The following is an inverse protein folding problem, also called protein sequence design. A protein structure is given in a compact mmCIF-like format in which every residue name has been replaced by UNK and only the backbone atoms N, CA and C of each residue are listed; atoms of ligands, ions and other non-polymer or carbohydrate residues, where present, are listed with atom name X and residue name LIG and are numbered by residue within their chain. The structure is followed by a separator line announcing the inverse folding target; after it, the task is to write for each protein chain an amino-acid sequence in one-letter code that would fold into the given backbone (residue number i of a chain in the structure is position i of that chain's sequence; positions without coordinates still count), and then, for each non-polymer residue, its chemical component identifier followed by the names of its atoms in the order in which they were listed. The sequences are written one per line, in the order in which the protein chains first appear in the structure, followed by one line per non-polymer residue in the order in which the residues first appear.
data_IF_113303633161
#
_entry.id   IF_113303633161
#
_cell.length_a   1.000
_cell.length_b   1.000
_cell.length_c   1.000
_cell.angle_alpha   90.00
_cell.angle_beta   90.00
_cell.angle_gamma   90.00
#
_symmetry.space_group_name_H-M   'P 1'
#
loop_
_entity.id
_entity.type
_entity.pdbx_description
1 polymer ?
#
# COMPACT_ATOMS: atom_id res chain seq x y z
N UNK A 1 1.57 35.47 -67.09
CA UNK A 1 0.67 34.47 -66.19
C UNK A 1 1.29 33.81 -65.12
N UNK A 2 0.78 34.58 -63.85
CA UNK A 2 1.38 34.30 -62.28
C UNK A 2 0.76 33.26 -61.88
N UNK A 3 1.70 32.23 -61.44
CA UNK A 3 1.36 31.16 -60.57
C UNK A 3 1.44 31.27 -59.05
N UNK A 4 0.04 31.14 -58.10
CA UNK A 4 0.25 31.38 -56.90
C UNK A 4 0.52 30.17 -56.27
N UNK A 5 1.24 30.39 -55.40
CA UNK A 5 1.68 28.67 -54.67
C UNK A 5 0.59 29.23 -52.96
N UNK A 6 0.15 28.30 -52.49
CA UNK A 6 -0.74 28.51 -51.38
C UNK A 6 0.32 27.19 -50.18
N UNK A 7 0.72 27.84 -49.38
CA UNK A 7 1.00 26.67 -48.41
C UNK A 7 0.14 26.81 -47.39
N UNK A 8 -0.15 25.59 -47.39
CA UNK A 8 -1.26 25.07 -46.19
C UNK A 8 -0.66 25.15 -44.94
N UNK A 9 -1.04 25.88 -44.32
CA UNK A 9 -0.30 25.70 -43.11
C UNK A 9 -1.16 24.49 -41.58
N UNK A 10 -0.78 23.52 -41.57
CA UNK A 10 -1.55 22.67 -40.88
C UNK A 10 -1.08 23.32 -39.34
N UNK A 11 -1.99 24.00 -38.70
CA UNK A 11 -2.17 24.38 -37.36
C UNK A 11 -2.12 23.10 -36.68
N UNK A 12 -1.29 22.33 -36.08
CA UNK A 12 -1.38 21.40 -34.75
C UNK A 12 -2.11 21.94 -33.66
N UNK A 13 -3.07 21.85 -33.54
CA UNK A 13 -3.90 22.40 -31.98
C UNK A 13 -3.06 21.16 -31.27
N UNK A 14 -2.14 21.24 -30.43
CA UNK A 14 -1.73 20.88 -29.22
C UNK A 14 -2.73 21.10 -28.16
N UNK A 15 -3.99 20.36 -27.89
CA UNK A 15 -4.80 20.29 -26.72
C UNK A 15 -4.01 20.48 -25.38
N UNK A 16 -3.68 20.99 -24.58
CA UNK A 16 -3.41 21.29 -23.24
C UNK A 16 -4.49 20.27 -22.54
N UNK A 17 -4.02 18.83 -22.73
CA UNK A 17 -4.72 18.17 -21.37
C UNK A 17 -4.87 18.68 -20.22
N UNK A 18 -5.85 19.82 -19.69
CA UNK A 18 -5.82 20.01 -18.10
C UNK A 18 -6.22 18.51 -17.16
N UNK A 19 -4.96 18.29 -16.69
CA UNK A 19 -4.83 17.15 -15.92
C UNK A 19 -6.30 17.26 -14.91
N UNK A 20 -7.16 16.56 -15.00
CA UNK A 20 -8.31 16.69 -14.10
C UNK A 20 -7.84 16.73 -12.34
N UNK A 21 -7.86 17.44 -11.93
CA UNK A 21 -7.79 17.42 -10.43
C UNK A 21 -8.61 16.65 -9.66
N UNK A 22 -7.57 16.37 -8.81
CA UNK A 22 -8.65 14.93 -8.13
C UNK A 22 -9.35 15.28 -7.06
N UNK A 23 -10.42 14.90 -7.34
CA UNK A 23 -11.52 15.21 -6.62
C UNK A 23 -12.16 13.60 -6.22
N UNK A 24 -11.50 13.17 -5.23
CA UNK A 24 -11.91 12.22 -4.77
C UNK A 24 -12.50 12.19 -3.31
N UNK A 25 -14.23 10.74 -3.60
CA UNK A 25 -15.26 11.36 -2.65
C UNK A 25 -15.59 9.93 -2.47
N UNK A 26 -16.03 9.95 -1.25
CA UNK A 26 -16.80 8.66 -0.84
C UNK A 26 -17.73 7.88 -1.72
N UNK A 27 -17.58 7.19 -2.37
CA UNK A 27 -18.60 6.39 -2.91
C UNK A 27 -19.68 5.39 -2.33
N UNK A 28 -18.79 4.40 -1.41
CA UNK A 28 -19.81 3.47 -0.49
C UNK A 28 -18.93 3.11 1.05
N UNK A 29 -19.87 3.08 1.54
CA UNK A 29 -19.26 2.01 3.56
C UNK A 29 -20.69 1.21 2.95
N UNK A 30 -19.92 0.10 3.47
CA UNK A 30 -19.76 -1.50 3.80
C UNK A 30 -19.27 -1.69 4.77
N UNK A 31 -20.05 -2.29 6.27
CA UNK A 31 -20.05 -2.92 7.31
C UNK A 31 -19.68 -4.26 7.16
N UNK A 32 -18.46 -4.86 7.36
CA UNK A 32 -18.03 -6.14 7.56
C UNK A 32 -17.86 -6.99 8.70
N UNK A 33 -18.22 -6.10 10.03
CA UNK A 33 -18.58 -6.66 11.29
C UNK A 33 -17.52 -7.47 11.75
N UNK A 34 -17.86 -8.14 12.65
CA UNK A 34 -17.24 -9.40 13.67
C UNK A 34 -16.08 -8.24 14.42
N UNK A 35 -14.98 -9.05 15.06
CA UNK A 35 -14.27 -8.31 16.21
C UNK A 35 -12.91 -8.58 15.56
N UNK A 36 -12.10 -7.93 16.74
CA UNK A 36 -10.61 -7.65 16.57
C UNK A 36 -9.77 -6.48 15.70
N UNK A 37 -9.11 -6.83 15.38
CA UNK A 37 -7.95 -5.48 14.95
C UNK A 37 -7.70 -5.39 13.49
N UNK A 38 -7.86 -4.97 12.42
CA UNK A 38 -7.20 -4.86 11.05
C UNK A 38 -5.75 -4.24 10.19
N UNK A 39 -5.40 -4.67 9.32
CA UNK A 39 -4.03 -4.21 8.93
C UNK A 39 -4.55 -3.74 7.84
N UNK A 40 -3.35 -4.56 6.88
CA UNK A 40 -3.53 -4.27 5.37
C UNK A 40 -4.64 -4.75 4.40
N UNK A 41 -4.88 -4.19 3.24
CA UNK A 41 -6.13 -4.56 2.50
C UNK A 41 -5.52 -4.58 1.05
N UNK A 42 -5.87 -5.69 -0.19
CA UNK A 42 -5.50 -5.70 -1.38
C UNK A 42 -6.39 -5.81 -2.71
N UNK A 43 -6.51 -5.51 -2.86
CA UNK A 43 -7.49 -5.40 -4.07
C UNK A 43 -6.77 -6.17 -5.79
N UNK A 44 -7.47 -7.01 -5.84
CA UNK A 44 -6.88 -8.20 -6.94
C UNK A 44 -7.92 -7.80 -7.96
N UNK A 45 -7.67 -6.77 -8.93
CA UNK A 45 -8.46 -6.76 -9.82
C UNK A 45 -8.83 -7.80 -11.04
N UNK A 46 -7.62 -8.41 -11.10
CA UNK A 46 -8.07 -9.85 -12.06
C UNK A 46 -8.67 -10.71 -11.55
N UNK A 47 -8.85 -11.36 -10.02
CA UNK A 47 -9.74 -11.99 -9.40
C UNK A 47 -11.30 -11.34 -8.75
N UNK A 48 -11.44 -10.29 -9.03
CA UNK A 48 -12.33 -9.82 -8.98
C UNK A 48 -12.73 -9.64 -7.28
N UNK A 49 -11.76 -9.53 -6.28
CA UNK A 49 -11.98 -9.43 -4.95
C UNK A 49 -11.37 -8.48 -4.25
N UNK A 50 -11.66 -8.13 -3.00
CA UNK A 50 -11.25 -7.29 -2.35
C UNK A 50 -10.89 -8.12 -0.85
N UNK A 51 -9.48 -8.04 -0.37
CA UNK A 51 -9.01 -8.84 1.10
C UNK A 51 -8.53 -7.93 1.91
N UNK A 52 -9.18 -8.63 3.08
CA UNK A 52 -8.92 -7.59 4.34
C UNK A 52 -8.56 -8.06 5.25
N UNK A 53 -7.08 -7.89 5.66
CA UNK A 53 -6.99 -8.90 6.86
C UNK A 53 -8.04 -8.09 8.21
N UNK A 54 -7.85 -8.83 8.75
CA UNK A 54 -9.03 -8.90 9.78
C UNK A 54 -8.90 -10.28 11.34
N UNK A 55 -8.65 -9.51 12.24
CA UNK A 55 -8.05 -10.30 13.29
C UNK A 55 -7.52 -11.93 13.42
N UNK A 56 -8.04 -12.48 13.15
CA UNK A 56 -7.38 -13.97 13.01
C UNK A 56 -7.70 -14.64 11.33
N UNK A 57 -8.05 -13.56 10.40
CA UNK A 57 -8.78 -14.42 9.40
C UNK A 57 -8.06 -13.07 8.66
N UNK A 58 -8.12 -13.28 6.63
CA UNK A 58 -9.10 -12.71 6.10
C UNK A 58 -10.17 -12.70 5.66
N UNK A 59 -10.75 -11.61 5.49
CA UNK A 59 -12.43 -11.21 4.66
C UNK A 59 -12.15 -11.26 3.25
N UNK A 60 -12.98 -11.70 2.82
CA UNK A 60 -12.77 -11.85 1.39
C UNK A 60 -14.40 -11.22 0.79
N UNK A 61 -14.13 -10.58 -0.17
CA UNK A 61 -14.93 -9.44 -0.77
C UNK A 61 -15.38 -9.40 -2.13
N UNK A 62 -16.35 -9.49 -3.11
CA UNK A 62 -16.22 -9.56 -4.23
C UNK A 62 -16.06 -7.63 -4.41
N UNK A 63 -14.69 -7.28 -5.08
CA UNK A 63 -14.36 -6.06 -5.68
C UNK A 63 -15.90 -4.84 -5.65
N UNK A 64 -16.31 -4.84 -6.34
CA UNK A 64 -17.76 -4.27 -7.14
C UNK A 64 -18.76 -4.47 -5.93
N UNK A 65 -19.00 -5.44 -5.85
CA UNK A 65 -20.02 -5.19 -4.43
C UNK A 65 -19.90 -5.08 -3.78
N UNK A 66 -19.12 -5.48 -2.71
CA UNK A 66 -18.69 -5.64 -1.76
C UNK A 66 -19.39 -7.12 -0.78
N UNK A 67 -20.16 -7.79 -1.55
CA UNK A 67 -20.61 -9.06 -1.20
C UNK A 67 -19.50 -9.84 -0.39
N UNK A 68 -19.73 -10.90 0.80
CA UNK A 68 -19.00 -11.20 1.33
C UNK A 68 -18.82 -12.83 0.84
N UNK A 69 -17.51 -12.86 -0.19
CA UNK A 69 -17.12 -14.41 -0.63
C UNK A 69 -17.34 -15.32 0.22
N UNK A 70 -16.23 -15.21 1.49
CA UNK A 70 -16.19 -15.79 2.40
C UNK A 70 -14.68 -15.41 3.59
N UNK A 71 -14.21 -16.34 3.54
CA UNK A 71 -12.98 -15.88 5.25
C UNK A 71 -11.83 -16.93 4.44
N UNK A 72 -10.49 -16.65 4.91
CA UNK A 72 -9.37 -17.08 4.87
C UNK A 72 -9.00 -17.66 6.42
N UNK A 73 -8.52 -18.43 6.71
CA UNK A 73 -8.51 -19.10 8.29
C UNK A 73 -7.64 -20.48 8.15
N UNK A 74 -7.35 -20.58 9.46
CA UNK A 74 -6.57 -19.60 10.40
C UNK A 74 -5.14 -19.07 9.74
N UNK A 75 -5.50 -17.21 9.84
CA UNK A 75 -4.10 -16.51 9.93
C UNK A 75 -4.05 -15.61 11.09
N UNK A 76 -3.69 -15.90 12.48
CA UNK A 76 -3.35 -15.47 13.56
C UNK A 76 -2.31 -14.00 13.09
N UNK A 77 -2.71 -13.11 13.84
CA UNK A 77 -2.42 -11.56 13.35
C UNK A 77 -2.09 -11.48 12.44
N UNK A 78 -2.55 -11.59 11.36
CA UNK A 78 -2.86 -11.18 10.10
C UNK A 78 -2.18 -10.09 9.64
N UNK A 79 -1.68 -9.48 8.55
CA UNK A 79 -1.47 -8.32 8.37
C UNK A 79 -1.50 -8.07 6.92
N UNK A 80 -0.44 -8.46 5.85
CA UNK A 80 -0.42 -8.38 4.41
C UNK A 80 -1.59 -9.35 4.09
N UNK A 81 -1.39 -9.21 2.38
CA UNK A 81 -2.26 -10.17 1.54
C UNK A 81 -1.51 -9.86 0.45
N UNK A 82 -1.29 -11.08 -0.30
CA UNK A 82 -0.55 -10.97 -1.73
C UNK A 82 -1.40 -12.26 -2.54
N UNK A 83 -1.68 -11.98 -3.96
CA UNK A 83 -1.57 -12.87 -5.22
C UNK A 83 -0.65 -12.95 -5.83
N UNK A 84 -1.26 -14.34 -6.28
CA UNK A 84 -0.13 -14.34 -7.95
C UNK A 84 -0.92 -14.65 -8.69
N UNK A 85 -0.85 -13.50 -9.78
CA UNK A 85 -1.96 -12.95 -11.26
C UNK A 85 -1.52 -13.98 -11.92
N UNK A 86 -2.74 -14.75 -12.60
CA UNK A 86 -3.45 -15.32 -13.67
C UNK A 86 -3.14 -17.44 -12.69
N UNK A 87 -3.07 -17.15 -11.31
CA UNK A 87 -2.67 -18.49 -10.95
C UNK A 87 -3.91 -18.81 -9.60
N UNK A 88 -4.52 -19.90 -9.10
CA UNK A 88 -5.14 -19.65 -7.88
C UNK A 88 -4.65 -19.80 -6.48
N UNK A 89 -3.17 -18.94 -6.48
CA UNK A 89 -2.73 -18.77 -5.56
C UNK A 89 -2.18 -17.74 -4.53
N UNK A 90 -2.25 -17.37 -3.27
CA UNK A 90 -1.92 -16.43 -1.97
C UNK A 90 -1.02 -16.47 -1.48
N UNK A 91 -1.21 -15.51 -0.76
CA UNK A 91 -0.52 -15.57 0.46
C UNK A 91 -0.82 -14.58 1.36
N UNK A 92 -0.62 -14.93 2.95
CA UNK A 92 -0.60 -14.11 3.72
C UNK A 92 -0.04 -14.38 5.26
N UNK A 93 0.34 -13.17 5.52
CA UNK A 93 1.27 -13.14 6.75
C UNK A 93 1.26 -13.00 7.81
N UNK A 94 1.36 -13.24 8.81
CA UNK A 94 1.00 -13.98 10.39
C UNK A 94 1.93 -13.68 11.52
N UNK A 95 1.92 -12.27 11.60
CA UNK A 95 2.39 -12.14 12.84
C UNK A 95 3.22 -12.47 13.92
N UNK A 96 2.08 -12.81 14.67
CA UNK A 96 2.12 -13.61 15.70
C UNK A 96 2.58 -14.80 15.68
N UNK A 97 2.39 -15.82 15.24
CA UNK A 97 3.44 -17.16 14.99
C UNK A 97 4.07 -17.42 14.11
N UNK A 98 4.91 -15.77 13.53
CA UNK A 98 6.14 -16.03 13.03
C UNK A 98 5.89 -17.00 11.12
N UNK A 99 4.82 -17.06 11.02
CA UNK A 99 4.79 -18.07 9.55
C UNK A 99 3.75 -16.41 8.44
N UNK A 100 3.71 -17.38 7.25
CA UNK A 100 3.10 -17.05 6.16
C UNK A 100 2.11 -18.12 6.06
N UNK A 101 0.66 -17.97 5.78
CA UNK A 101 0.14 -19.17 4.72
C UNK A 101 -0.88 -18.96 3.43
N UNK A 102 -0.17 -20.01 2.74
CA UNK A 102 -0.14 -19.86 1.11
C UNK A 102 -1.47 -20.32 1.42
N UNK A 103 -2.75 -20.01 0.32
CA UNK A 103 -3.55 -20.27 -0.25
C UNK A 103 -4.34 -20.50 -1.35
N UNK A 104 -5.44 -21.38 -1.26
CA UNK A 104 -6.08 -21.53 -3.16
C UNK A 104 -7.30 -20.13 -2.92
N UNK A 105 -6.85 -19.17 -4.00
CA UNK A 105 -7.51 -18.14 -3.65
C UNK A 105 -9.35 -18.04 -4.54
N UNK A 106 -9.31 -19.48 -5.13
CA UNK A 106 -11.03 -19.96 -5.98
C UNK A 106 -11.72 -20.42 -4.66
N UNK A 107 -11.23 -21.35 -3.66
CA UNK A 107 -11.55 -22.36 -2.02
C UNK A 107 -11.96 -21.26 -1.02
N UNK A 108 -10.56 -20.61 -0.66
CA UNK A 108 -10.44 -19.39 0.06
C UNK A 108 -9.84 -20.54 1.35
N UNK A 109 -9.37 -21.62 0.80
CA UNK A 109 -8.61 -22.72 1.84
C UNK A 109 -7.06 -22.27 2.30
N UNK A 110 -6.61 -22.15 3.28
CA UNK A 110 -5.42 -22.71 3.61
C UNK A 110 -4.62 -23.94 2.53
N UNK A 111 -3.55 -24.13 2.06
CA UNK A 111 -2.85 -25.00 1.72
C UNK A 111 -1.76 -25.65 1.97
N UNK A 112 -1.04 -24.25 2.67
CA UNK A 112 0.26 -24.91 3.39
C UNK A 112 0.48 -23.37 4.39
N UNK A 113 1.11 -24.14 5.66
CA UNK A 113 2.33 -23.17 6.27
C UNK A 113 3.31 -23.03 6.46
N UNK A 114 4.12 -21.86 6.43
CA UNK A 114 5.41 -21.53 5.78
C UNK A 114 5.87 -20.59 6.77
N UNK A 115 7.14 -20.99 7.89
CA UNK A 115 8.20 -20.45 8.57
C UNK A 115 8.83 -18.98 8.05
N UNK A 116 8.74 -18.26 8.30
CA UNK A 116 9.17 -16.64 8.31
C UNK A 116 10.33 -16.87 9.39
N UNK A 117 11.28 -15.36 8.66
CA UNK A 117 11.67 -14.34 9.89
C UNK A 117 10.91 -13.67 11.06
N UNK A 118 10.89 -13.23 11.80
CA UNK A 118 10.37 -12.67 13.51
C UNK A 118 9.63 -11.41 12.77
N UNK A 119 8.14 -11.72 13.05
CA UNK A 119 7.06 -10.80 13.17
C UNK A 119 6.51 -9.94 11.50
N UNK A 120 6.23 -10.74 10.77
CA UNK A 120 6.05 -11.18 9.26
C UNK A 120 4.77 -9.69 9.42
N UNK A 121 4.71 -9.46 8.65
CA UNK A 121 3.91 -8.06 8.18
C UNK A 121 3.60 -7.97 7.06
N UNK A 122 3.98 -6.65 6.03
CA UNK A 122 3.68 -6.53 5.01
C UNK A 122 3.99 -7.61 4.26
N UNK A 123 3.73 -7.79 2.61
CA UNK A 123 3.82 -9.06 1.91
C UNK A 123 3.96 -8.26 0.43
N UNK A 124 4.63 -8.57 -0.59
CA UNK A 124 4.36 -8.41 -1.71
C UNK A 124 4.61 -9.37 -2.82
N UNK A 125 4.24 -9.53 -4.41
CA UNK A 125 4.17 -10.53 -5.43
C UNK A 125 5.03 -9.50 -6.35
N UNK A 126 6.55 -10.02 -6.80
CA UNK A 126 6.74 -8.88 -7.51
C UNK A 126 6.73 -10.24 -8.99
N UNK A 127 6.52 -9.61 -10.26
CA UNK A 127 6.39 -10.58 -11.40
C UNK A 127 7.81 -10.72 -12.05
N UNK A 128 8.55 -9.82 -11.49
CA UNK A 128 9.81 -9.48 -12.20
C UNK A 128 10.84 -11.23 -12.12
N UNK A 129 11.09 -11.32 -10.55
CA UNK A 129 11.74 -12.67 -10.17
C UNK A 129 10.78 -13.60 -9.92
N UNK A 130 9.10 -13.21 -10.17
CA UNK A 130 7.90 -14.54 -9.76
C UNK A 130 8.07 -15.04 -8.15
N UNK A 131 8.62 -14.10 -7.07
CA UNK A 131 8.53 -14.46 -6.11
C UNK A 131 7.74 -13.81 -5.35
N UNK A 132 7.44 -13.98 -3.84
CA UNK A 132 6.87 -13.35 -2.71
C UNK A 132 7.58 -13.42 -1.46
N UNK A 133 8.03 -11.71 -1.72
CA UNK A 133 8.48 -11.26 -0.32
C UNK A 133 7.52 -11.07 1.16
N UNK A 134 8.21 -11.41 1.86
CA UNK A 134 7.42 -11.58 3.22
C UNK A 134 8.27 -10.63 4.43
N UNK A 135 8.10 -9.09 4.31
CA UNK A 135 8.82 -8.49 4.97
C UNK A 135 8.56 -8.87 6.53
N UNK A 136 9.44 -8.92 7.40
CA UNK A 136 10.04 -9.80 8.89
C UNK A 136 10.58 -7.83 9.69
N UNK A 137 9.28 -7.29 10.40
CA UNK A 137 9.41 -6.44 10.81
C UNK A 137 10.34 -6.56 12.44
N UNK A 138 10.18 -7.27 12.90
CA UNK A 138 11.34 -7.14 13.79
C UNK A 138 12.65 -8.35 13.48
N UNK A 139 12.33 -9.05 12.58
CA UNK A 139 13.08 -9.72 11.90
C UNK A 139 14.15 -8.94 10.98
N UNK A 140 14.32 -7.94 10.82
CA UNK A 140 15.00 -6.97 10.03
C UNK A 140 15.52 -7.58 8.35
N UNK A 141 14.68 -7.84 8.02
CA UNK A 141 14.63 -8.93 6.87
C UNK A 141 13.71 -9.20 6.40
N UNK A 142 13.62 -10.08 4.98
CA UNK A 142 12.49 -10.34 4.17
C UNK A 142 12.54 -11.75 3.63
N UNK A 143 11.63 -12.73 3.95
CA UNK A 143 11.66 -14.06 3.97
C UNK A 143 10.96 -14.02 2.42
N UNK A 144 11.70 -14.80 1.31
CA UNK A 144 11.48 -14.93 -0.36
C UNK A 144 11.05 -16.26 -0.23
N UNK A 145 9.88 -16.15 -1.03
CA UNK A 145 9.19 -17.29 -1.74
C UNK A 145 9.25 -17.73 -2.97
N UNK A 146 9.40 -19.08 -3.03
CA UNK A 146 8.78 -18.79 -4.86
C UNK A 146 7.68 -18.94 -5.05
N UNK A 147 6.65 -18.46 -6.05
CA UNK A 147 5.49 -18.00 -5.94
C UNK A 147 4.41 -18.65 -6.27
N UNK A 148 4.65 -19.75 -7.10
CA UNK A 148 3.98 -21.08 -7.36
C UNK A 148 4.52 -22.02 -6.02
N UNK A 149 5.34 -22.24 -5.62
CA UNK A 149 5.59 -23.87 -4.46
C UNK A 149 4.97 -22.86 -2.86
N UNK A 150 5.26 -21.81 -2.58
CA UNK A 150 5.41 -21.45 -1.34
C UNK A 150 6.52 -22.04 -0.56
N UNK A 151 7.92 -22.32 -1.31
CA UNK A 151 9.08 -22.42 -0.74
C UNK A 151 10.08 -21.34 -0.85
N UNK A 152 10.24 -21.54 0.59
CA UNK A 152 12.10 -20.53 0.91
C UNK A 152 12.35 -20.71 -0.41
N UNK A 153 13.30 -19.25 -0.69
CA UNK A 153 13.99 -19.05 -1.81
C UNK A 153 15.37 -18.88 -1.05
N UNK A 154 15.36 -17.64 -0.14
CA UNK A 154 15.79 -17.11 0.74
C UNK A 154 15.83 -15.93 1.11
N UNK A 155 16.49 -15.18 1.71
CA UNK A 155 16.34 -13.91 2.70
C UNK A 155 17.21 -13.02 1.94
N UNK A 156 16.06 -12.04 2.46
CA UNK A 156 17.20 -10.69 2.11
C UNK A 156 17.17 -10.07 3.51
N UNK A 157 18.49 -9.63 3.64
CA UNK A 157 18.97 -8.55 4.61
C UNK A 157 18.87 -7.21 4.83
N UNK A 158 17.82 -6.80 5.20
CA UNK A 158 17.23 -5.22 5.16
C UNK A 158 17.96 -4.52 6.14
N UNK A 159 18.60 -4.64 7.40
CA UNK A 159 19.41 -4.20 8.12
C UNK A 159 18.55 -2.73 9.11
N UNK A 160 17.55 -3.44 9.24
CA UNK A 160 16.28 -2.04 9.82
C UNK A 160 14.89 -3.17 9.96
N UNK A 161 13.83 -2.24 10.35
CA UNK A 161 12.44 -3.14 10.43
C UNK A 161 11.66 -2.75 9.29
N UNK A 162 11.29 -3.20 8.05
CA UNK A 162 10.34 -3.24 7.02
C UNK A 162 8.98 -3.12 7.58
N UNK A 163 8.42 -2.23 7.02
CA UNK A 163 7.19 -1.04 6.99
C UNK A 163 6.28 -1.80 5.46
N UNK A 164 6.90 -1.23 4.66
CA UNK A 164 6.18 -1.36 2.93
C UNK A 164 7.07 -1.36 1.91
N UNK A 165 6.59 -1.95 1.05
CA UNK A 165 7.14 -2.03 0.14
C UNK A 165 6.53 -1.78 -1.56
N UNK A 166 7.81 -1.15 -2.42
CA UNK A 166 6.98 -1.78 -4.24
C UNK A 166 8.06 -1.76 -4.60
N UNK A 167 7.95 -2.21 -5.68
CA UNK A 167 8.67 -2.65 -6.99
C UNK A 167 9.00 -1.58 -8.25
N UNK A 168 10.16 -1.87 -8.88
CA UNK A 168 9.94 -1.13 -10.70
C UNK A 168 9.08 -2.42 -11.43
N UNK A 169 8.66 -2.99 -11.23
CA UNK A 169 8.83 -4.37 -12.34
C UNK A 169 9.84 -4.98 -12.84
N UNK A 170 11.34 -4.20 -12.49
CA UNK A 170 12.40 -4.35 -13.51
C UNK A 170 13.47 -4.69 -12.76
N UNK A 171 13.39 -5.74 -11.33
CA UNK A 171 14.06 -6.36 -10.22
C UNK A 171 14.71 -5.46 -9.19
N UNK A 172 13.97 -4.27 -9.37
CA UNK A 172 14.54 -2.98 -8.00
C UNK A 172 13.27 -3.51 -7.07
N UNK A 173 13.82 -3.32 -5.81
CA UNK A 173 12.53 -3.21 -5.00
C UNK A 173 12.90 -2.13 -3.80
N UNK A 174 12.10 -1.39 -3.65
CA UNK A 174 12.51 -0.38 -2.88
C UNK A 174 11.45 -0.66 -1.19
N UNK A 175 11.75 -0.40 0.28
CA UNK A 175 11.26 -0.65 1.15
C UNK A 175 11.78 0.39 2.19
N UNK A 176 10.44 0.52 2.80
CA UNK A 176 10.61 1.41 4.27
C UNK A 176 11.03 0.84 5.14
N UNK A 177 11.93 1.50 5.89
CA UNK A 177 12.60 1.04 7.43
C UNK A 177 12.23 1.89 8.04
N UNK A 178 11.13 1.56 9.11
CA UNK A 178 10.88 2.19 9.92
C UNK A 178 11.65 3.14 10.69
N UNK A 179 12.31 2.26 11.22
CA UNK A 179 13.37 2.74 12.92
C UNK A 179 14.75 3.08 12.23
N UNK A 180 14.96 3.18 11.14
CA UNK A 180 15.99 3.53 10.25
C UNK A 180 15.72 5.17 10.48
N UNK A 181 14.82 5.65 9.57
CA UNK A 181 13.90 6.44 8.72
C UNK A 181 14.62 6.47 7.59
N UNK A 182 14.63 5.35 6.41
CA UNK A 182 15.29 5.02 5.79
C UNK A 182 14.21 4.30 4.56
N UNK A 183 14.98 4.66 3.05
CA UNK A 183 14.36 3.50 1.85
C UNK A 183 15.65 2.31 2.00
N UNK A 184 15.51 0.86 2.02
CA UNK A 184 15.97 0.09 1.74
C UNK A 184 15.80 -0.44 0.26
N UNK A 185 16.81 -0.16 -1.04
CA UNK A 185 16.86 -0.92 -1.93
C UNK A 185 17.48 -2.06 -2.63
N UNK A 186 16.97 -3.28 -3.04
CA UNK A 186 17.61 -4.18 -3.26
C UNK A 186 17.70 -5.08 -4.38
N UNK A 187 18.27 -5.65 -5.09
CA UNK A 187 18.02 -6.57 -6.43
C UNK A 187 17.18 -8.06 -6.11
N UNK A 188 15.85 -7.81 -6.91
CA UNK A 188 14.74 -9.19 -6.35
C UNK A 188 15.75 -10.23 -6.87
N UNK A 189 16.63 -10.59 -7.65
CA UNK A 189 17.18 -11.48 -8.22
C UNK A 189 17.99 -12.46 -7.46
N UNK A 190 19.13 -11.43 -6.42
CA UNK A 190 20.62 -11.57 -6.67
C UNK A 190 20.26 -11.91 -5.01
N UNK A 191 18.61 -10.81 -3.99
CA UNK A 191 18.55 -10.69 -3.05
C UNK A 191 19.65 -9.27 -2.42
N UNK A 192 20.26 -8.82 -2.87
CA UNK A 192 21.17 -8.00 -2.18
C UNK A 192 20.78 -6.76 -2.23
N UNK A 193 20.85 -6.15 -1.10
CA UNK A 193 21.23 -4.33 -0.57
C UNK A 193 21.73 -4.07 -1.29
N UNK A 194 21.77 -2.67 -2.04
CA UNK A 194 22.72 -1.59 -2.73
C UNK A 194 22.82 -0.82 -2.17
N UNK A 195 20.97 -0.02 -1.65
CA UNK A 195 21.38 1.46 -0.85
C UNK A 195 20.39 1.65 -0.19
N UNK A 196 20.88 2.16 1.12
CA UNK A 196 20.02 2.87 2.00
C UNK A 196 20.08 4.47 1.86
N UNK A 197 18.03 4.88 1.87
CA UNK A 197 18.13 6.40 1.35
C UNK A 197 17.44 7.03 2.41
N UNK A 198 18.25 8.02 2.91
CA UNK A 198 17.61 8.96 4.07
C UNK A 198 16.56 9.39 3.75
N UNK A 199 15.45 9.86 3.95
CA UNK A 199 14.03 10.26 4.06
C UNK A 199 14.26 11.62 4.51
N UNK A 200 15.03 12.67 4.63
CA UNK A 200 14.86 13.89 5.06
C UNK A 200 14.70 14.28 6.43
N UNK A 201 13.61 14.81 6.54
CA UNK A 201 13.00 15.30 7.74
C UNK A 201 11.91 13.35 7.90
N UNK A 202 11.34 12.70 7.09
CA UNK A 202 10.99 11.50 7.39
C UNK A 202 11.01 10.96 8.76
N UNK A 203 10.70 10.89 9.47
CA UNK A 203 10.47 9.92 10.59
C UNK A 203 9.20 8.69 10.36
N UNK A 204 9.86 7.72 11.16
CA UNK A 204 8.95 6.54 11.23
C UNK A 204 8.41 6.08 9.81
N UNK A 205 8.71 6.09 8.35
CA UNK A 205 8.06 5.77 7.68
C UNK A 205 7.50 4.55 7.23
N UNK A 206 6.16 4.71 6.97
CA UNK A 206 4.72 3.80 7.29
C UNK A 206 4.43 3.11 5.94
N UNK A 207 4.40 3.93 4.91
CA UNK A 207 3.73 3.36 3.88
C UNK A 207 4.68 4.11 2.15
N UNK A 208 4.46 3.55 1.58
CA UNK A 208 4.87 3.42 0.32
C UNK A 208 4.54 3.21 -1.48
N UNK A 209 4.27 4.61 -1.81
CA UNK A 209 3.88 4.94 -2.93
C UNK A 209 4.99 4.76 -4.29
N UNK A 210 4.31 4.62 -5.65
CA UNK A 210 5.60 4.80 -6.69
C UNK A 210 4.96 5.12 -8.44
N UNK A 211 5.12 6.57 -8.66
CA UNK A 211 5.10 6.74 -9.83
C UNK A 211 6.14 6.32 -10.27
N UNK A 212 6.19 4.90 -11.33
CA UNK A 212 7.31 4.29 -12.10
C UNK A 212 7.53 4.76 -13.20
N UNK A 213 6.48 5.63 -14.11
CA UNK A 213 7.11 6.58 -15.11
C UNK A 213 7.92 7.64 -14.74
N UNK A 214 7.58 8.48 -14.01
CA UNK A 214 8.32 9.29 -13.88
C UNK A 214 9.21 9.47 -12.46
N UNK A 215 9.80 7.97 -12.14
CA UNK A 215 10.73 7.54 -11.00
C UNK A 215 10.69 8.42 -10.22
N UNK A 216 9.27 8.63 -9.11
CA UNK A 216 9.13 8.96 -8.28
C UNK A 216 8.38 8.48 -7.09
N UNK A 217 9.47 7.83 -5.98
CA UNK A 217 9.11 7.37 -4.71
C UNK A 217 7.81 8.25 -3.59
N UNK A 218 7.00 7.99 -3.22
CA UNK A 218 6.42 8.79 -1.97
C UNK A 218 6.17 8.03 -0.59
N UNK A 219 7.44 8.30 0.25
CA UNK A 219 7.24 7.75 1.55
C UNK A 219 6.72 8.77 2.26
N UNK A 220 5.13 7.53 3.19
CA UNK A 220 4.43 8.46 4.28
C UNK A 220 5.05 8.12 5.31
N UNK A 221 5.60 9.56 6.22
CA UNK A 221 5.99 9.10 7.12
C UNK A 221 5.51 9.96 8.42
N UNK A 222 5.77 10.67 9.84
CA UNK A 222 5.05 11.26 10.74
C UNK A 222 4.79 12.40 10.30
N UNK A 223 3.36 12.79 9.72
CA UNK A 223 2.73 14.04 9.35
C UNK A 223 3.80 14.71 8.13
N UNK A 224 4.37 13.74 7.40
CA UNK A 224 5.06 14.53 6.07
C UNK A 224 5.05 13.27 5.00
N UNK A 225 5.12 13.46 4.00
CA UNK A 225 4.93 12.66 2.74
C UNK A 225 6.62 13.08 2.50
N UNK A 226 7.40 12.29 1.80
CA UNK A 226 8.80 12.63 1.21
C UNK A 226 8.71 12.15 -0.16
N UNK A 227 8.85 12.89 -1.03
CA UNK A 227 9.73 12.76 -2.32
C UNK A 227 10.57 12.47 -2.58
N UNK A 228 11.08 11.19 -3.21
CA UNK A 228 12.23 10.50 -3.94
C UNK A 228 12.58 10.54 -4.89
N UNK A 229 14.10 10.41 -5.74
CA UNK A 229 14.03 10.22 -7.05
C UNK A 229 14.57 8.47 -6.37
N UNK A 230 13.87 7.87 -7.68
CA UNK A 230 13.69 6.43 -7.14
C UNK A 230 15.39 5.86 -8.25
N UNK A 231 16.23 6.19 -8.20
CA UNK A 231 17.00 6.12 -9.41
C UNK A 231 18.47 6.31 -8.79
N UNK A 232 18.49 7.81 -8.02
CA UNK A 232 19.62 8.38 -6.50
C UNK A 232 18.91 8.63 -5.52
N UNK A 233 17.63 8.06 -5.10
CA UNK A 233 17.75 8.39 -3.32
C UNK A 233 17.50 9.86 -3.30
N UNK A 234 17.21 10.90 -3.94
CA UNK A 234 17.51 11.96 -3.79
C UNK A 234 16.21 12.84 -3.45
N UNK A 235 16.19 13.43 -1.92
CA UNK A 235 14.81 13.93 -1.55
C UNK A 235 14.38 15.02 -3.03
N UNK A 236 13.35 15.29 -3.29
CA UNK A 236 12.65 16.16 -4.78
C UNK A 236 11.83 16.80 -3.41
N UNK A 237 10.92 16.61 -2.43
CA UNK A 237 10.03 17.28 -1.81
C UNK A 237 9.58 16.45 -0.48
N UNK A 238 9.03 17.29 0.16
CA UNK A 238 8.84 17.25 1.16
C UNK A 238 7.28 18.15 2.11
N UNK A 239 6.59 17.47 1.76
CA UNK A 239 4.90 17.68 1.68
C UNK A 239 4.27 17.01 3.18
N UNK A 240 3.25 17.95 3.48
CA UNK A 240 2.48 18.17 5.06
C UNK A 240 1.65 16.57 4.72
N UNK A 241 1.62 15.91 5.35
CA UNK A 241 0.01 15.07 5.56
C UNK A 241 -0.21 14.83 6.86
N UNK A 242 -1.71 14.35 7.40
CA UNK A 242 -2.32 14.18 8.16
C UNK A 242 -1.68 13.37 9.11
N UNK A 243 -1.93 13.27 10.26
CA UNK A 243 -1.42 12.67 11.70
C UNK A 243 -2.14 10.92 11.25
N UNK A 244 -0.83 9.97 11.97
CA UNK A 244 -0.83 8.94 11.77
C UNK A 244 -1.18 7.70 10.81
N UNK A 245 -0.32 8.97 9.66
CA UNK A 245 -0.26 7.60 8.73
C UNK A 245 0.42 5.99 8.94
N UNK A 246 -0.27 5.31 7.83
CA UNK A 246 0.02 3.98 8.08
C UNK A 246 0.30 3.68 6.16
N UNK A 247 -0.24 4.20 5.07
CA UNK A 247 -0.39 3.79 4.05
C UNK A 247 -0.30 4.69 2.84
N UNK A 248 -0.13 4.26 1.89
CA UNK A 248 0.17 5.01 0.67
C UNK A 248 -0.55 4.58 -0.58
N UNK A 249 -0.56 4.89 -1.48
CA UNK A 249 -0.57 4.84 -2.81
C UNK A 249 -0.43 5.40 -4.10
N UNK A 250 0.03 5.01 -5.37
CA UNK A 250 -0.34 5.88 -6.23
C UNK A 250 -1.12 5.62 -7.33
N UNK A 251 -2.21 6.64 -7.74
CA UNK A 251 -3.32 6.56 -8.83
C UNK A 251 -2.58 6.96 -9.95
N UNK A 252 -2.43 6.41 -11.07
CA UNK A 252 -2.02 6.61 -12.05
C UNK A 252 -2.99 7.46 -13.15
N UNK A 253 -3.85 6.61 -12.93
CA UNK A 253 -5.17 8.31 -13.64
C UNK A 253 -5.10 9.22 -13.47
N UNK A 254 -4.79 9.80 -12.14
CA UNK A 254 -4.91 11.66 -11.46
C UNK A 254 -3.42 12.11 -11.60
N UNK A 255 -2.40 11.25 -11.71
CA UNK A 255 -1.15 11.15 -11.10
C UNK A 255 -0.81 11.63 -9.88
N UNK A 256 -1.40 10.85 -9.16
CA UNK A 256 -1.37 11.47 -7.64
C UNK A 256 -0.60 10.22 -6.64
N UNK A 257 -0.05 10.60 -5.52
CA UNK A 257 0.02 9.59 -4.58
C UNK A 257 -0.96 10.36 -3.39
N UNK A 258 -1.49 9.36 -3.07
CA UNK A 258 -2.41 9.12 -1.69
C UNK A 258 -2.37 8.73 -0.63
N UNK A 259 -1.88 9.59 0.82
CA UNK A 259 -1.69 9.00 2.00
C UNK A 259 -2.76 8.48 3.11
N UNK A 260 -3.03 8.11 3.56
CA UNK A 260 -4.02 7.51 4.53
C UNK A 260 -3.56 7.63 5.83
N UNK A 261 -4.57 8.80 6.24
CA UNK A 261 -4.23 9.33 7.67
C UNK A 261 -5.27 9.06 9.01
N UNK A 262 -4.58 8.47 10.26
CA UNK A 262 -5.56 7.87 11.02
C UNK A 262 -6.07 8.83 11.92
N UNK A 263 -6.09 10.34 11.79
CA UNK A 263 -7.00 11.02 12.30
C UNK A 263 -8.15 11.33 11.41
N UNK A 264 -8.57 10.56 10.28
CA UNK A 264 -9.91 10.75 9.08
C UNK A 264 -9.24 11.15 8.24
N UNK A 265 -8.10 11.53 7.67
CA UNK A 265 -7.98 12.14 6.24
C UNK A 265 -7.28 11.19 5.14
N UNK A 266 -7.60 11.41 3.43
CA UNK A 266 -6.65 11.06 2.75
C UNK A 266 -5.77 12.82 2.41
N UNK A 267 -4.59 12.56 2.18
CA UNK A 267 -3.75 13.92 1.84
C UNK A 267 -3.00 13.61 0.43
N UNK A 268 -4.08 13.84 -0.98
CA UNK A 268 -3.36 13.73 -2.28
C UNK A 268 -2.55 14.67 -2.47
N UNK A 269 -1.26 14.33 -2.82
CA UNK A 269 -0.14 14.84 -3.37
C UNK A 269 -0.04 14.58 -4.79
N UNK A 270 0.15 16.18 -5.41
CA UNK A 270 0.72 15.65 -6.79
C UNK A 270 1.77 16.52 -6.88
N UNK A 271 2.28 16.28 -8.51
CA UNK A 271 3.32 17.06 -9.19
C UNK A 271 2.76 17.96 -10.11
N UNK A 272 2.54 19.07 -9.48
CA UNK A 272 1.56 20.14 -10.39
C UNK A 272 2.41 20.90 -11.43
N UNK A 273 4.05 20.75 -11.15
CA UNK A 273 5.32 21.16 -12.57
C UNK A 273 6.43 20.34 -12.25
N UNK A 274 6.86 20.28 -13.00
CA UNK A 274 8.48 19.23 -12.79
C UNK A 274 9.16 19.67 -11.44
N UNK A 275 9.51 18.81 -10.49
CA UNK A 275 10.40 19.40 -9.07
C UNK A 275 9.08 19.95 -7.95
N UNK A 276 8.12 20.29 -8.69
CA UNK A 276 7.13 21.16 -7.47
C UNK A 276 5.61 20.15 -7.21
N UNK A 277 5.33 19.88 -6.10
CA UNK A 277 4.52 18.71 -5.30
C UNK A 277 3.35 19.44 -4.21
N UNK A 278 2.58 19.73 -4.60
CA UNK A 278 1.74 20.64 -3.77
C UNK A 278 0.28 19.22 -3.17
N UNK A 279 -0.26 19.70 -2.02
CA UNK A 279 -1.36 19.03 -1.26
C UNK A 279 -2.19 19.46 -2.15
N UNK A 280 -3.27 18.63 -3.13
CA UNK A 280 -4.15 18.90 -4.31
C UNK A 280 -5.34 18.92 -3.74
N UNK A 281 -5.58 17.76 -2.76
CA UNK A 281 -6.97 17.78 -1.86
C UNK A 281 -6.59 16.93 -0.48
N UNK A 282 -7.56 17.75 0.36
CA UNK A 282 -7.65 16.94 1.50
C UNK A 282 -8.86 15.87 1.78
N UNK A 283 -9.02 14.94 1.50
CA UNK A 283 -9.94 14.28 1.73
C UNK A 283 -10.74 13.98 2.99
N UNK A 284 -11.93 14.04 3.15
CA UNK A 284 -12.43 13.48 4.73
C UNK A 284 -12.98 12.32 4.93
N UNK A 285 -11.91 11.58 5.97
CA UNK A 285 -12.39 9.78 5.96
C UNK A 285 -13.43 9.95 7.44
N UNK A 286 -12.77 8.48 7.55
CA UNK A 286 -13.80 8.20 9.28
C UNK A 286 -11.93 7.92 9.95
N UNK A 287 -11.93 8.42 11.40
CA UNK A 287 -10.77 8.04 12.44
C UNK A 287 -10.39 7.08 11.83
N UNK A 288 -9.23 6.52 12.58
CA UNK A 288 -8.86 5.11 11.79
C UNK A 288 -8.59 4.52 10.90
N UNK A 289 -9.39 5.19 10.13
CA UNK A 289 -8.97 4.47 8.34
C UNK A 289 -7.82 5.09 7.98
N UNK A 290 -6.62 4.28 8.64
CA UNK A 290 -5.25 4.58 8.25
C UNK A 290 -4.15 3.80 7.00
N UNK A 291 -5.10 2.30 6.45
CA UNK A 291 -4.40 1.69 5.72
C UNK A 291 -5.25 1.48 4.51
N UNK A 292 -4.87 1.70 3.37
CA UNK A 292 -5.05 1.71 2.24
C UNK A 292 -4.81 0.83 1.24
N UNK A 293 -5.62 0.42 -0.16
CA UNK A 293 -5.50 -0.10 -1.51
C UNK A 293 -5.90 0.69 -2.63
N UNK A 294 -5.34 0.51 -3.78
CA UNK A 294 -6.24 0.96 -4.65
C UNK A 294 -6.15 -0.41 -5.92
N UNK A 295 -7.56 0.06 -6.68
CA UNK A 295 -7.59 -0.93 -7.67
C UNK A 295 -7.02 -0.27 -8.60
N UNK A 296 -6.12 -0.96 -9.24
CA UNK A 296 -5.36 -0.61 -10.75
C UNK A 296 -6.42 -0.53 -11.41
N UNK A 297 -7.26 -1.21 -11.98
CA UNK A 297 -8.57 -0.95 -13.20
C UNK A 297 -9.47 0.09 -13.18
N UNK A 298 -9.99 0.35 -11.97
CA UNK A 298 -10.79 1.46 -11.34
C UNK A 298 -10.71 2.55 -11.04
N UNK A 299 -9.18 2.77 -10.58
CA UNK A 299 -8.57 3.70 -9.55
C UNK A 299 -9.34 3.85 -8.67
N UNK A 300 -10.12 3.12 -8.16
CA UNK A 300 -11.21 3.04 -6.63
C UNK A 300 -9.66 3.27 -5.43
N UNK A 301 -10.02 4.20 -4.56
CA UNK A 301 -9.46 3.17 -3.35
C UNK A 301 -10.27 3.14 -2.03
N UNK A 302 -9.44 1.66 -1.53
CA UNK A 302 -10.11 1.27 -0.54
C UNK A 302 -9.49 1.40 1.16
N UNK A 303 -10.27 1.52 1.96
CA UNK A 303 -9.85 1.59 3.11
C UNK A 303 -10.57 0.90 3.86
N UNK A 304 -10.02 1.24 5.45
CA UNK A 304 -10.82 0.20 6.11
C UNK A 304 -10.68 0.76 7.59
N UNK A 305 -11.56 0.68 8.34
CA UNK A 305 -12.27 1.64 9.62
C UNK A 305 -12.57 1.15 10.93
N UNK A 306 -13.08 0.74 11.97
CA UNK A 306 -14.62 1.01 12.71
C UNK A 306 -14.89 2.23 13.18
N UNK A 307 -16.40 2.20 14.11
CA UNK A 307 -16.59 2.89 15.39
C UNK A 307 -15.55 2.69 16.68
N UNK A 308 -14.97 3.99 16.94
CA UNK A 308 -14.19 3.86 18.05
C UNK A 308 -15.18 4.12 19.76
N UNK A 309 -15.21 3.61 21.14
CA UNK A 309 -15.46 3.98 21.87
C UNK A 309 -14.70 5.25 22.76
N UNK A 310 -14.89 5.43 23.84
CA UNK A 310 -14.05 6.73 24.36
C UNK A 310 -12.56 6.17 24.35
N UNK A 311 -11.50 6.76 24.51
CA UNK A 311 -10.22 6.52 24.64
C UNK A 311 -10.19 6.29 26.35
N UNK A 312 -9.55 5.37 26.96
CA UNK A 312 -9.04 5.14 28.07
C UNK A 312 -8.13 6.60 28.92
N UNK A 313 -8.54 6.88 29.96
CA UNK A 313 -7.66 7.20 30.38
C UNK A 313 -6.06 7.07 30.46
N UNK A 314 -5.19 8.01 29.86
CA UNK A 314 -3.41 7.71 30.03
C UNK A 314 -3.42 7.34 31.12
N UNK A 315 -2.68 6.62 31.36
CA UNK A 315 -1.76 6.08 32.23
C UNK A 315 -0.09 6.51 32.50
N UNK A 316 0.72 6.21 33.60
CA UNK A 316 2.35 6.19 33.13
C UNK A 316 2.63 4.97 32.27
N UNK A 317 2.21 3.82 32.47
CA UNK A 317 2.57 2.95 31.59
C UNK A 317 1.75 2.63 30.45
N UNK A 318 0.66 3.45 30.18
CA UNK A 318 0.07 3.65 28.34
C UNK A 318 -0.40 4.89 28.16
N UNK A 319 0.72 5.81 28.10
CA UNK A 319 0.69 7.35 28.11
C UNK A 319 -0.29 7.47 26.65
N UNK A 320 -0.23 6.55 25.95
CA UNK A 320 -1.64 7.11 24.90
C UNK A 320 -2.19 6.15 24.37
N UNK A 321 -3.21 5.49 25.40
CA UNK A 321 -3.85 4.30 25.22
C UNK A 321 -5.25 4.51 23.75
N UNK A 322 -5.01 3.33 23.10
CA UNK A 322 -5.73 3.52 22.06
C UNK A 322 -7.07 3.33 22.59
N UNK A 323 -7.81 3.72 21.81
CA UNK A 323 -9.48 3.48 21.87
C UNK A 323 -9.96 1.88 21.99
N UNK A 324 -10.94 1.28 22.46
CA UNK A 324 -11.47 0.07 21.86
C UNK A 324 -12.12 0.29 20.48
N UNK A 325 -12.33 -0.36 19.44
CA UNK A 325 -13.34 -0.61 18.36
C UNK A 325 -14.38 -0.91 19.20
N UNK A 326 -15.77 -0.57 19.04
CA UNK A 326 -17.25 -1.68 18.52
C UNK A 326 -16.96 -2.61 18.10
N UNK A 327 -17.56 -3.84 18.96
CA UNK A 327 -17.78 -5.20 18.24
C UNK A 327 -18.90 -4.63 16.95
N UNK A 328 -18.91 -5.64 15.87
CA UNK A 328 -19.77 -5.57 14.25
C UNK A 328 -19.64 -4.24 13.73
N UNK A 329 -19.01 -3.06 14.33
CA UNK A 329 -18.25 -1.63 13.00
C UNK A 329 -17.33 -1.98 12.53
N UNK A 330 -16.56 -2.60 12.11
CA UNK A 330 -15.84 -3.10 11.16
C UNK A 330 -16.52 -2.81 9.75
N UNK A 331 -16.12 -2.04 9.26
CA UNK A 331 -16.01 -1.49 7.92
C UNK A 331 -15.01 -1.38 6.63
N UNK A 332 -15.43 -1.43 5.25
CA UNK A 332 -14.76 -0.83 4.47
C UNK A 332 -14.88 0.68 3.71
N UNK A 333 -14.58 1.76 3.42
CA UNK A 333 -14.83 2.82 2.79
C UNK A 333 -13.97 2.52 1.51
N UNK A 334 -14.47 2.97 0.48
CA UNK A 334 -14.47 3.30 -0.93
C UNK A 334 -14.43 4.72 -1.54
N UNK A 335 -13.73 5.46 -2.67
CA UNK A 335 -13.18 6.29 -2.66
C UNK A 335 -12.95 6.60 -4.41
N UNK A 336 -13.41 7.60 -4.53
CA UNK A 336 -13.13 7.45 -6.19
C UNK A 336 -13.07 9.13 -6.69
N UNK A 337 -12.09 9.27 -7.63
CA UNK A 337 -12.42 10.45 -8.35
C UNK A 337 -13.28 10.36 -9.29
N UNK A 338 -14.28 12.04 -9.29
CA UNK A 338 -14.85 12.35 -10.34
C UNK A 338 -14.51 12.84 -11.55
#
# INVERSE_FOLDING_TARGET
MKAFWISAVCLSLTGSLFAQSADYHLIKKTIIGGEGGWDYLMADADGGRLYVSHGTQVEVLDLKSHEKLGVIMPTPGVHGIAVVPGTNVGYTTNGRPNTATMFDTKTLKATKEIPTGKKPDAIMYDAFSKRVFIFNNEGNSATVLDAATGNVFGTVELGGAPEAAVTDDHGTIFVNLEDKNEVAVFDARSLVVKHHWKLGKGEEPTGLAFDKPHHQLFSTCNKVMVVLDSQTGKVLAEVTTGSGTDGAVFDTSTGSAISSNGEGTLTVVKEIKPGQFEVVQTVLTTRGARTITIDPKSHHIFITTAEFGPAPAATTENPKPRPAVKPGTFMVLEYAAK
#
